data_IF_619021307297
#
_entry.id   IF_619021307297
#
_cell.length_a   1.000
_cell.length_b   1.000
_cell.length_c   1.000
_cell.angle_alpha   90.00
_cell.angle_beta   90.00
_cell.angle_gamma   90.00
#
_symmetry.space_group_name_H-M   'P 1'
#
loop_
_entity.id
_entity.type
_entity.pdbx_description
1 polymer ?
#
# COMPACT_ATOMS: atom_id res chain seq x y z
N UNK A 1 29.35 4.63 -11.20
CA UNK A 1 28.84 5.48 -10.34
C UNK A 1 29.34 5.34 -9.08
N UNK A 2 30.41 6.70 -8.64
CA UNK A 2 31.21 6.53 -7.43
C UNK A 2 30.26 6.87 -6.17
N UNK A 3 30.31 5.86 -4.60
CA UNK A 3 29.31 6.61 -3.95
C UNK A 3 30.63 5.99 -2.83
N UNK A 4 30.33 6.92 -1.91
CA UNK A 4 31.01 7.33 -0.79
C UNK A 4 30.19 7.37 0.72
N UNK A 5 30.61 6.79 1.62
CA UNK A 5 29.63 6.87 3.24
C UNK A 5 30.68 7.08 4.41
N UNK A 6 30.66 8.28 5.13
CA UNK A 6 30.71 8.21 6.84
C UNK A 6 29.79 8.67 7.17
N UNK A 7 29.76 7.55 8.17
CA UNK A 7 28.68 7.60 9.24
C UNK A 7 28.79 6.89 10.02
N UNK A 8 27.80 6.65 11.30
CA UNK A 8 27.70 5.86 12.64
C UNK A 8 27.90 4.37 11.72
N UNK A 9 26.55 3.78 10.78
CA UNK A 9 26.52 2.56 10.50
C UNK A 9 27.55 2.20 9.17
N UNK A 10 27.48 3.26 8.59
CA UNK A 10 28.70 2.84 6.83
C UNK A 10 29.98 3.56 7.11
N UNK A 11 31.44 3.04 6.79
CA UNK A 11 32.20 3.89 6.11
C UNK A 11 32.70 3.03 5.28
N UNK A 12 32.88 3.54 4.28
CA UNK A 12 33.83 3.46 2.53
C UNK A 12 33.87 4.10 1.76
N UNK A 13 34.75 4.19 0.65
CA UNK A 13 35.30 5.38 0.27
C UNK A 13 35.49 4.73 -1.17
N UNK A 14 34.98 5.41 -2.34
CA UNK A 14 35.11 5.40 -3.59
C UNK A 14 34.82 4.04 -4.09
N UNK A 15 33.76 3.60 -3.87
CA UNK A 15 32.96 2.46 -4.31
C UNK A 15 32.90 2.40 -5.94
N UNK A 16 33.44 1.94 -6.69
CA UNK A 16 31.95 2.07 -8.11
C UNK A 16 30.78 0.72 -7.81
N UNK A 17 30.27 1.33 -8.26
CA UNK A 17 28.89 0.50 -8.21
C UNK A 17 27.98 0.19 -9.51
N UNK A 18 29.13 0.07 -10.42
CA UNK A 18 29.02 -0.33 -11.68
C UNK A 18 28.10 0.76 -12.70
N UNK A 19 28.03 0.30 -13.97
CA UNK A 19 27.22 1.05 -14.92
C UNK A 19 26.20 1.45 -14.40
N UNK A 20 26.15 2.73 -14.67
CA UNK A 20 24.90 3.79 -14.07
C UNK A 20 24.30 3.26 -15.40
N UNK A 21 22.46 3.13 -14.75
CA UNK A 21 21.19 2.66 -16.11
C UNK A 21 21.54 4.37 -16.62
N UNK A 22 20.97 4.23 -17.80
CA UNK A 22 20.99 5.80 -18.54
C UNK A 22 19.08 5.81 -18.56
N UNK A 23 18.87 7.22 -17.98
CA UNK A 23 17.47 7.57 -17.72
C UNK A 23 17.56 7.98 -16.12
N UNK A 24 16.03 8.35 -16.02
CA UNK A 24 15.66 9.14 -14.94
C UNK A 24 15.56 7.89 -13.82
N UNK A 25 16.07 7.88 -12.03
CA UNK A 25 15.87 6.87 -10.95
C UNK A 25 15.06 6.63 -11.28
N UNK A 26 14.53 5.17 -10.94
CA UNK A 26 13.27 5.21 -10.45
C UNK A 26 12.58 5.10 -9.58
N UNK A 27 11.53 5.96 -8.96
CA UNK A 27 10.54 6.23 -7.98
C UNK A 27 11.14 5.60 -6.82
N UNK A 28 11.56 6.54 -5.45
CA UNK A 28 11.34 5.65 -4.40
C UNK A 28 10.39 5.81 -3.68
N UNK A 29 9.67 4.56 -3.33
CA UNK A 29 8.27 4.14 -2.49
C UNK A 29 8.63 3.76 -1.36
N UNK A 30 8.16 4.60 -0.47
CA UNK A 30 8.71 4.29 0.70
C UNK A 30 7.45 3.90 2.09
N UNK A 31 7.79 2.56 2.70
CA UNK A 31 6.72 2.16 2.90
C UNK A 31 6.61 2.11 4.62
N UNK A 32 5.30 2.01 5.53
CA UNK A 32 5.50 1.93 6.99
C UNK A 32 4.89 2.94 7.56
N UNK A 33 4.01 2.70 8.58
CA UNK A 33 2.85 3.28 9.31
C UNK A 33 3.07 4.51 10.07
N UNK A 34 4.33 4.33 10.78
CA UNK A 34 5.19 4.84 11.97
C UNK A 34 5.41 6.61 11.56
N UNK A 35 5.39 7.39 12.66
CA UNK A 35 5.93 8.81 12.26
C UNK A 35 6.99 8.80 11.98
N UNK A 36 7.83 8.05 12.45
CA UNK A 36 9.16 8.23 11.36
C UNK A 36 9.34 7.40 10.11
N UNK A 37 8.32 6.27 9.94
CA UNK A 37 8.17 6.00 8.28
C UNK A 37 7.42 7.50 7.27
N UNK A 38 6.39 8.00 8.03
CA UNK A 38 6.11 9.31 7.10
C UNK A 38 6.68 10.38 7.11
N UNK A 39 8.09 10.93 8.58
CA UNK A 39 8.85 12.22 8.27
C UNK A 39 9.60 11.31 7.11
N UNK A 40 10.72 9.85 6.97
CA UNK A 40 11.32 9.16 6.44
C UNK A 40 10.80 9.52 4.21
N UNK A 41 9.45 9.15 4.29
CA UNK A 41 8.56 9.32 3.11
C UNK A 41 8.69 10.82 2.48
N UNK A 42 8.09 11.49 3.80
CA UNK A 42 8.08 12.95 3.22
C UNK A 42 9.52 13.57 2.49
N UNK A 43 10.47 13.26 3.06
CA UNK A 43 12.17 13.54 3.37
C UNK A 43 12.21 13.21 1.60
N UNK A 44 12.06 11.61 1.44
CA UNK A 44 12.88 11.19 0.52
C UNK A 44 12.27 10.19 -0.53
N UNK A 45 10.73 10.30 -0.33
CA UNK A 45 10.09 9.27 -0.94
C UNK A 45 9.21 10.06 -2.43
N UNK A 46 9.22 9.62 -3.49
CA UNK A 46 7.96 10.08 -4.26
C UNK A 46 6.75 9.66 -3.92
N UNK A 47 6.75 8.64 -3.17
CA UNK A 47 5.24 7.90 -3.04
C UNK A 47 5.29 7.58 -0.55
N UNK A 48 4.34 7.76 -0.56
CA UNK A 48 4.25 6.45 0.89
C UNK A 48 2.88 5.37 0.15
N UNK A 49 3.92 3.93 1.03
CA UNK A 49 2.83 3.15 1.05
C UNK A 49 3.13 2.64 2.08
N UNK A 50 1.74 2.81 2.87
CA UNK A 50 1.64 2.45 4.04
C UNK A 50 0.94 0.46 3.94
N UNK A 51 1.18 0.19 4.85
CA UNK A 51 0.44 -1.45 4.42
C UNK A 51 -0.58 -1.29 5.84
N UNK A 52 -1.46 -1.74 5.20
CA UNK A 52 -2.71 -2.69 6.26
C UNK A 52 -3.42 -1.50 6.71
N UNK A 53 -3.57 -0.28 6.72
CA UNK A 53 -4.45 1.04 7.36
C UNK A 53 -5.77 1.29 6.96
N UNK A 54 -6.68 1.49 7.95
CA UNK A 54 -8.14 1.57 7.45
C UNK A 54 -8.21 2.76 6.67
N UNK A 55 -9.69 3.46 6.29
CA UNK A 55 -10.03 4.37 5.89
C UNK A 55 -9.35 5.53 6.84
N UNK A 56 -9.88 5.42 8.11
CA UNK A 56 -9.64 6.31 9.07
C UNK A 56 -8.59 6.58 10.02
N UNK A 57 -7.34 5.55 9.46
CA UNK A 57 -5.98 5.75 9.55
C UNK A 57 -5.46 6.91 8.53
N UNK A 58 -6.06 6.25 7.36
CA UNK A 58 -5.58 7.31 6.56
C UNK A 58 -6.01 8.60 5.93
N UNK A 59 -7.27 8.96 6.59
CA UNK A 59 -8.10 10.11 7.63
C UNK A 59 -6.90 10.98 8.35
N UNK A 60 -6.40 9.75 9.14
CA UNK A 60 -5.71 10.41 10.15
C UNK A 60 -4.41 10.94 9.81
N UNK A 61 -3.53 10.32 8.62
CA UNK A 61 -2.09 10.12 8.68
C UNK A 61 -2.15 11.11 7.82
N UNK A 62 -2.72 11.14 6.75
CA UNK A 62 -2.65 12.16 5.15
C UNK A 62 -2.52 13.47 5.95
N UNK A 63 -2.95 14.37 6.97
CA UNK A 63 -2.54 15.09 7.64
C UNK A 63 -1.24 15.64 7.75
N UNK A 64 -1.27 14.92 8.65
CA UNK A 64 0.63 14.69 9.13
C UNK A 64 1.78 14.32 7.89
N UNK A 65 1.40 13.32 6.99
CA UNK A 65 2.24 13.21 5.98
C UNK A 65 2.22 14.84 5.47
N UNK A 66 1.28 15.69 5.11
CA UNK A 66 1.12 16.72 4.24
C UNK A 66 1.65 17.84 4.86
N UNK A 67 1.80 17.82 6.44
CA UNK A 67 2.56 18.57 7.17
C UNK A 67 3.84 18.45 7.37
N UNK A 68 4.41 17.67 7.28
CA UNK A 68 5.57 16.88 7.25
C UNK A 68 6.29 17.66 5.79
N UNK A 69 5.76 17.30 4.44
CA UNK A 69 6.02 18.04 3.15
C UNK A 69 6.03 19.87 3.32
N UNK A 70 4.93 20.18 3.83
CA UNK A 70 4.73 21.64 3.80
C UNK A 70 6.12 22.10 4.74
N UNK A 71 6.37 21.43 5.92
CA UNK A 71 7.78 22.01 7.07
C UNK A 71 8.97 21.71 5.60
N UNK A 72 9.08 21.18 5.05
CA UNK A 72 9.87 20.54 3.72
C UNK A 72 9.86 21.61 2.98
N UNK A 73 8.81 22.81 2.74
CA UNK A 73 8.67 23.63 1.15
C UNK A 73 8.13 22.83 0.31
N UNK A 74 8.45 21.17 0.57
CA UNK A 74 7.29 20.64 -0.38
C UNK A 74 6.16 20.43 -1.11
N UNK A 75 5.82 20.78 -2.38
CA UNK A 75 4.05 20.91 -2.63
C UNK A 75 3.60 19.39 -2.27
N UNK A 76 2.00 19.02 -2.01
CA UNK A 76 1.26 18.12 -2.18
C UNK A 76 1.84 16.73 -3.10
N UNK A 77 1.68 17.59 -4.47
CA UNK A 77 1.71 16.76 -5.57
C UNK A 77 3.14 16.65 -5.66
N UNK A 78 4.41 16.75 -5.01
CA UNK A 78 5.78 15.71 -4.56
C UNK A 78 5.95 14.44 -4.52
N UNK A 79 4.54 13.75 -4.20
CA UNK A 79 4.50 12.58 -3.07
C UNK A 79 3.41 12.00 -3.54
N UNK A 80 3.31 10.92 -4.16
CA UNK A 80 1.91 10.24 -4.25
C UNK A 80 1.65 9.04 -3.35
N UNK A 81 0.31 8.81 -2.98
CA UNK A 81 -0.54 8.43 -1.42
C UNK A 81 -0.74 6.95 -2.60
N UNK A 82 -0.08 5.76 -1.81
CA UNK A 82 -0.86 4.74 -2.35
C UNK A 82 -0.98 3.45 -0.96
N UNK A 83 -1.67 2.64 -1.63
CA UNK A 83 -2.18 1.78 -0.48
C UNK A 83 -1.58 0.13 -0.70
N UNK A 84 -1.30 -0.43 0.00
CA UNK A 84 -1.19 -2.02 0.56
C UNK A 84 -2.24 -2.62 1.19
N UNK A 85 -2.56 -3.24 0.56
CA UNK A 85 -4.52 -3.87 1.54
C UNK A 85 -4.66 -5.22 0.89
N UNK A 86 -4.73 -6.25 1.83
CA UNK A 86 -5.55 -7.57 1.68
C UNK A 86 -6.49 -7.65 0.78
N UNK A 87 -6.90 -8.48 -0.38
CA UNK A 87 -8.25 -8.86 -0.95
C UNK A 87 -8.55 -10.22 -0.72
N UNK A 88 -9.68 -9.89 -0.41
CA UNK A 88 -10.69 -11.13 0.06
C UNK A 88 -11.63 -10.89 -1.11
N UNK A 89 -11.59 -11.48 -2.21
CA UNK A 89 -13.27 -11.28 -2.90
C UNK A 89 -13.43 -12.67 -3.38
N UNK A 90 -14.79 -12.58 -3.56
CA UNK A 90 -15.73 -13.94 -4.02
C UNK A 90 -17.28 -13.52 -4.39
N UNK A 91 -17.34 -13.17 -5.39
CA UNK A 91 -19.26 -13.36 -6.21
C UNK A 91 -19.85 -13.81 -4.73
N UNK A 92 -19.95 -14.34 -4.08
CA UNK A 92 -20.80 -14.46 -2.57
C UNK A 92 -20.43 -13.94 -1.96
N UNK A 93 -20.37 -12.50 -0.90
CA UNK A 93 -20.47 -11.80 0.18
C UNK A 93 -19.81 -12.32 1.24
N UNK A 94 -21.09 -13.23 1.48
CA UNK A 94 -21.03 -14.38 2.83
C UNK A 94 -19.82 -15.32 2.65
N UNK A 95 -19.58 -15.59 1.61
CA UNK A 95 -17.95 -16.57 1.34
C UNK A 95 -16.87 -16.28 1.95
N UNK A 96 -16.80 -14.32 1.22
CA UNK A 96 -15.71 -13.70 1.32
C UNK A 96 -15.43 -13.37 2.75
N UNK A 97 -16.90 -12.71 3.68
CA UNK A 97 -16.56 -12.45 4.93
C UNK A 97 -16.46 -13.97 5.73
N UNK A 98 -16.68 -14.97 5.39
CA UNK A 98 -17.05 -16.12 5.72
C UNK A 98 -14.95 -16.59 6.18
N UNK A 99 -14.26 -16.24 4.98
CA UNK A 99 -12.93 -16.70 4.48
C UNK A 99 -12.06 -15.10 5.14
N UNK A 100 -12.54 -14.13 5.19
CA UNK A 100 -12.28 -13.39 6.41
C UNK A 100 -11.79 -13.32 7.58
N UNK A 101 -13.06 -14.27 8.07
CA UNK A 101 -12.84 -14.55 9.61
C UNK A 101 -12.36 -15.37 10.03
N UNK A 102 -11.65 -16.86 9.06
CA UNK A 102 -10.68 -17.49 9.01
C UNK A 102 -9.44 -17.15 9.47
N UNK A 103 -9.22 -16.30 8.43
CA UNK A 103 -7.63 -15.43 8.26
C UNK A 103 -7.82 -15.05 9.73
N UNK A 104 -8.73 -13.90 10.09
CA UNK A 104 -8.44 -12.82 11.09
C UNK A 104 -8.05 -14.24 12.19
N UNK A 105 -8.65 -15.00 12.52
CA UNK A 105 -8.27 -16.10 13.02
C UNK A 105 -6.63 -16.86 13.05
N UNK A 106 -6.58 -17.30 12.07
CA UNK A 106 -5.05 -17.28 10.95
C UNK A 106 -4.33 -16.74 11.59
N UNK A 107 -4.42 -15.26 12.49
CA UNK A 107 -3.29 -14.45 12.55
C UNK A 107 -3.55 -13.62 14.26
N UNK A 108 -4.68 -14.75 14.31
CA UNK A 108 -4.76 -14.12 15.63
C UNK A 108 -5.68 -12.49 16.16
N UNK A 109 -6.33 -12.63 15.20
CA UNK A 109 -7.22 -11.06 15.18
C UNK A 109 -8.76 -11.20 15.21
N UNK A 110 -9.06 -10.10 15.27
CA UNK A 110 -10.83 -10.43 15.43
C UNK A 110 -10.98 -10.19 13.93
N UNK A 111 -12.59 -10.55 13.46
CA UNK A 111 -12.96 -10.57 12.27
C UNK A 111 -13.35 -9.06 11.54
N UNK A 112 -13.52 -8.10 12.93
CA UNK A 112 -13.55 -6.84 12.70
C UNK A 112 -12.51 -5.75 12.46
N UNK A 113 -11.46 -6.17 13.35
CA UNK A 113 -9.97 -5.61 13.25
C UNK A 113 -9.29 -5.85 11.71
N UNK A 114 -9.80 -7.23 11.07
CA UNK A 114 -9.11 -7.73 9.97
C UNK A 114 -9.68 -6.69 8.90
N UNK A 115 -10.98 -6.98 8.83
CA UNK A 115 -11.75 -6.06 8.10
C UNK A 115 -11.81 -4.49 7.98
N UNK A 116 -11.19 -4.08 8.86
CA UNK A 116 -10.89 -2.59 9.33
C UNK A 116 -9.60 -2.21 8.36
N UNK A 117 -8.97 -2.80 7.82
CA UNK A 117 -8.25 -2.71 6.82
C UNK A 117 -8.08 -3.83 5.54
N UNK A 118 -8.40 -4.60 5.58
CA UNK A 118 -8.76 -5.51 4.37
C UNK A 118 -9.71 -5.05 3.40
N UNK A 119 -9.75 -5.63 2.34
CA UNK A 119 -10.84 -5.61 1.06
C UNK A 119 -11.50 -6.58 1.18
N UNK A 120 -13.01 -6.80 1.73
CA UNK A 120 -13.27 -8.08 1.62
C UNK A 120 -14.56 -8.28 1.10
N UNK A 121 -15.09 -8.32 0.51
CA UNK A 121 -16.87 -8.72 0.08
C UNK A 121 -17.15 -9.40 -1.59
N UNK A 122 -17.89 -9.32 -2.30
CA UNK A 122 -18.33 -8.63 -3.68
C UNK A 122 -17.28 -7.73 -4.70
N UNK A 123 -17.40 -8.25 -6.25
CA UNK A 123 -17.23 -7.11 -6.84
C UNK A 123 -17.48 -5.60 -6.33
N UNK A 124 -18.61 -5.33 -5.94
CA UNK A 124 -19.78 -4.08 -5.62
C UNK A 124 -19.07 -3.90 -4.21
N UNK A 125 -18.81 -4.52 -3.39
CA UNK A 125 -18.19 -4.04 -2.16
C UNK A 125 -16.37 -3.98 -2.48
N UNK A 126 -15.91 -4.06 -3.10
CA UNK A 126 -14.43 -3.99 -2.89
C UNK A 126 -14.12 -2.61 -4.16
N UNK A 127 -15.12 -2.40 -5.33
CA UNK A 127 -15.09 -1.24 -5.79
C UNK A 127 -15.61 -0.26 -4.73
N UNK A 128 -16.51 -0.24 -4.35
CA UNK A 128 -17.01 1.04 -3.18
C UNK A 128 -15.71 1.36 -2.51
N UNK A 129 -15.24 0.13 -2.24
CA UNK A 129 -13.86 0.46 -0.83
C UNK A 129 -12.74 1.01 -1.26
N UNK A 130 -12.60 0.46 -3.02
CA UNK A 130 -11.33 0.69 -3.32
C UNK A 130 -12.09 2.50 -3.38
N UNK A 131 -12.62 3.09 -3.91
CA UNK A 131 -13.07 4.58 -4.31
C UNK A 131 -13.61 5.61 -2.98
N UNK A 132 -13.37 4.57 -1.75
CA UNK A 132 -13.19 5.52 -0.81
C UNK A 132 -11.99 5.68 -0.34
N UNK A 133 -11.08 4.74 -0.94
CA UNK A 133 -9.17 5.06 -0.97
C UNK A 133 -9.39 6.62 -1.66
N UNK A 134 -9.99 6.21 -2.85
CA UNK A 134 -9.57 7.09 -3.69
C UNK A 134 -9.47 8.60 -3.93
N UNK A 135 -10.97 8.58 -2.96
CA UNK A 135 -11.36 9.80 -2.83
C UNK A 135 -10.54 10.33 -1.31
N UNK A 136 -9.89 10.05 -0.92
CA UNK A 136 -8.63 10.60 0.14
C UNK A 136 -7.49 10.56 -0.58
N UNK A 137 -7.35 10.57 -1.75
CA UNK A 137 -6.51 11.01 -3.01
C UNK A 137 -5.12 9.73 -2.93
N UNK A 138 -5.67 8.50 -2.83
CA UNK A 138 -5.43 7.19 -2.59
C UNK A 138 -4.54 6.79 -4.67
N UNK A 139 -3.77 6.68 -5.00
CA UNK A 139 -3.49 6.81 -6.68
C UNK A 139 -3.44 5.26 -7.00
N UNK A 140 -2.36 4.92 -5.96
CA UNK A 140 -1.88 3.35 -6.44
C UNK A 140 -2.10 2.72 -5.14
N UNK A 141 -3.40 0.95 -5.98
CA UNK A 141 -3.89 0.31 -5.22
C UNK A 141 -2.96 -0.93 -5.35
N UNK A 142 -2.28 -0.99 -4.00
CA UNK A 142 -1.14 -2.56 -4.22
C UNK A 142 -2.38 -3.49 -3.54
N UNK A 143 -2.71 -4.68 -4.09
CA UNK A 143 -3.69 -5.76 -3.66
C UNK A 143 -3.17 -6.88 -3.37
N UNK A 144 -2.63 -7.40 -2.35
CA UNK A 144 -1.96 -8.66 -1.78
C UNK A 144 -3.20 -9.69 -1.51
N UNK A 145 -2.96 -11.15 -2.51
CA UNK A 145 -3.73 -11.77 -2.56
C UNK A 145 -2.93 -13.46 -2.09
N UNK A 146 -2.45 -13.52 -1.68
CA UNK A 146 -1.26 -14.55 -0.64
C UNK A 146 -2.02 -14.99 -0.33
N UNK A 147 -3.25 -14.68 0.63
CA UNK A 147 -4.25 -15.83 1.05
C UNK A 147 -5.14 -16.79 0.78
N UNK A 148 -4.97 -16.50 -0.72
CA UNK A 148 -5.79 -17.92 -1.82
C UNK A 148 -5.04 -19.11 -1.15
N UNK A 149 -5.84 -20.23 -1.45
CA UNK A 149 -5.95 -21.25 -0.90
C UNK A 149 -4.90 -22.47 -1.89
N UNK A 150 -5.25 -21.67 -3.33
CA UNK A 150 -4.64 -22.45 -4.30
C UNK A 150 -4.52 -21.46 -5.35
N UNK A 151 -3.63 -22.45 -6.62
CA UNK A 151 -3.49 -21.30 -7.72
C UNK A 151 -4.67 -20.97 -8.67
N UNK A 152 -5.89 -21.97 -8.56
CA UNK A 152 -6.46 -22.00 -8.99
C UNK A 152 -8.28 -20.88 -8.56
N UNK A 153 -7.86 -20.69 -7.30
CA UNK A 153 -8.43 -19.85 -6.94
C UNK A 153 -7.61 -18.38 -6.94
N UNK A 154 -6.35 -17.89 -6.88
CA UNK A 154 -5.72 -16.93 -7.09
C UNK A 154 -6.20 -16.35 -8.45
N UNK A 155 -5.76 -17.49 -9.25
CA UNK A 155 -6.31 -16.91 -11.09
C UNK A 155 -7.93 -16.23 -10.88
N UNK A 156 -8.76 -17.25 -10.11
CA UNK A 156 -10.27 -16.52 -10.30
C UNK A 156 -10.49 -15.64 -9.84
N UNK A 157 -9.47 -15.06 -8.58
CA UNK A 157 -9.61 -14.11 -7.80
C UNK A 157 -9.01 -12.77 -8.97
N UNK A 158 -8.14 -12.83 -9.48
CA UNK A 158 -7.44 -11.81 -10.04
C UNK A 158 -7.81 -12.11 -11.71
N UNK A 159 -9.24 -13.10 -12.12
CA UNK A 159 -10.15 -12.72 -13.12
C UNK A 159 -10.88 -11.65 -12.90
N UNK A 160 -12.23 -12.05 -11.68
CA UNK A 160 -12.79 -11.86 -10.81
C UNK A 160 -13.05 -10.17 -10.77
N UNK A 161 -11.12 -9.84 -9.96
CA UNK A 161 -10.67 -8.40 -9.96
C UNK A 161 -10.83 -7.71 -11.35
N UNK A 162 -10.08 -8.12 -12.49
CA UNK A 162 -9.80 -7.65 -13.89
C UNK A 162 -11.44 -7.34 -14.47
N UNK A 163 -12.20 -8.67 -14.31
CA UNK A 163 -13.41 -8.32 -15.14
C UNK A 163 -14.50 -7.43 -14.57
N UNK A 164 -14.71 -7.08 -13.23
CA UNK A 164 -15.89 -7.06 -12.67
C UNK A 164 -15.45 -5.50 -11.69
N UNK A 165 -14.18 -5.88 -11.03
CA UNK A 165 -14.06 -4.46 -9.97
C UNK A 165 -13.61 -2.96 -10.97
N UNK A 166 -11.95 -3.63 -11.51
CA UNK A 166 -11.36 -2.84 -12.35
C UNK A 166 -12.13 -1.76 -13.26
N UNK A 167 -13.50 -2.64 -14.26
CA UNK A 167 -14.03 -1.34 -14.88
C UNK A 167 -14.87 -0.56 -14.25
N UNK A 168 -15.03 -0.54 -12.77
CA UNK A 168 -16.09 0.03 -11.80
C UNK A 168 -15.11 0.74 -11.01
N UNK A 169 -14.09 1.69 -11.34
CA UNK A 169 -13.13 2.37 -10.00
C UNK A 169 -12.07 3.58 -10.86
#
# INVERSE_FOLDING_TARGET
MIVEAECEHFRFEAVDVGAGVEGAPPPIWVGGNSPSAIRRAARYGDAWIPTDLSLQEYEDNIPKLRAELSRLGKPPSSLEICSHLALILDNDKSRAHALAAKIASDFGEKPEEFEGYALVGDPSSIAERIAQYTALGVRHHVLSTFLTESKNTLLHTLRLFSEEVMQSV
#
